data_IF_987526075972
#
_entry.id   IF_987526075972
#
_cell.length_a   1.000
_cell.length_b   1.000
_cell.length_c   1.000
_cell.angle_alpha   90.00
_cell.angle_beta   90.00
_cell.angle_gamma   90.00
#
_symmetry.space_group_name_H-M   'P 1'
#
loop_
_entity.id
_entity.type
_entity.pdbx_description
1 polymer ?
#
# COMPACT_ATOMS: atom_id res chain seq x y z
N UNK A 1 -62.73 -14.76 -48.82
CA UNK A 1 -61.21 -15.21 -47.88
C UNK A 1 -60.35 -14.50 -47.14
N UNK A 2 -61.09 -13.92 -46.60
CA UNK A 2 -60.19 -12.19 -45.41
C UNK A 2 -60.44 -12.57 -44.16
N UNK A 3 -61.06 -13.35 -43.56
CA UNK A 3 -61.49 -13.58 -42.25
C UNK A 3 -60.43 -14.63 -41.40
N UNK A 4 -60.22 -15.51 -41.82
CA UNK A 4 -59.23 -16.53 -41.37
C UNK A 4 -57.42 -16.27 -41.51
N UNK A 5 -57.11 -15.18 -42.23
CA UNK A 5 -56.11 -14.67 -42.18
C UNK A 5 -55.74 -13.36 -41.22
N UNK A 6 -56.65 -13.10 -40.65
CA UNK A 6 -56.40 -11.79 -39.97
C UNK A 6 -56.43 -12.58 -38.41
N UNK A 7 -56.98 -13.63 -38.52
CA UNK A 7 -57.36 -14.58 -36.70
C UNK A 7 -55.67 -15.10 -36.60
N UNK A 8 -55.23 -15.76 -37.67
CA UNK A 8 -54.01 -16.63 -37.94
C UNK A 8 -52.62 -15.26 -37.39
N UNK A 9 -52.33 -14.56 -37.80
CA UNK A 9 -51.69 -12.90 -37.43
C UNK A 9 -51.96 -12.64 -36.20
N UNK A 10 -53.57 -12.66 -35.73
CA UNK A 10 -53.40 -12.29 -34.09
C UNK A 10 -53.00 -13.13 -33.00
N UNK A 11 -52.93 -14.73 -33.35
CA UNK A 11 -52.47 -15.90 -32.29
C UNK A 11 -51.11 -15.96 -32.75
N UNK A 12 -50.60 -15.41 -34.08
CA UNK A 12 -48.67 -15.66 -33.82
C UNK A 12 -48.55 -14.46 -33.01
N UNK A 13 -49.16 -13.53 -33.04
CA UNK A 13 -48.37 -11.82 -32.40
C UNK A 13 -48.97 -11.97 -30.60
N UNK A 14 -50.15 -13.05 -30.32
CA UNK A 14 -50.21 -13.69 -29.09
C UNK A 14 -48.64 -14.11 -28.23
N UNK A 15 -48.62 -15.39 -29.43
CA UNK A 15 -47.99 -16.18 -29.04
C UNK A 15 -46.27 -15.53 -28.93
N UNK A 16 -46.04 -14.50 -29.73
CA UNK A 16 -44.41 -13.75 -29.94
C UNK A 16 -44.93 -12.93 -28.27
N UNK A 17 -45.92 -12.52 -27.93
CA UNK A 17 -45.57 -11.65 -26.90
C UNK A 17 -45.40 -12.28 -25.79
N UNK A 18 -46.13 -13.43 -25.68
CA UNK A 18 -45.89 -14.68 -24.49
C UNK A 18 -44.69 -15.42 -24.02
N UNK A 19 -44.23 -15.53 -25.37
CA UNK A 19 -42.57 -16.20 -25.04
C UNK A 19 -41.72 -14.79 -24.47
N UNK A 20 -42.01 -13.98 -24.90
CA UNK A 20 -41.34 -12.38 -24.48
C UNK A 20 -41.01 -12.29 -23.06
N UNK A 21 -42.69 -12.33 -22.82
CA UNK A 21 -42.96 -11.86 -21.36
C UNK A 21 -42.54 -13.09 -20.32
N UNK A 22 -42.38 -14.02 -20.83
CA UNK A 22 -42.01 -15.66 -20.00
C UNK A 22 -40.81 -15.54 -19.91
N UNK A 23 -40.12 -14.93 -21.24
CA UNK A 23 -38.56 -14.96 -20.54
C UNK A 23 -37.74 -13.73 -20.15
N UNK A 24 -38.83 -12.42 -19.88
CA UNK A 24 -38.31 -11.39 -19.04
C UNK A 24 -38.31 -12.14 -17.41
N UNK A 25 -39.36 -12.71 -17.80
CA UNK A 25 -39.96 -13.47 -16.06
C UNK A 25 -38.49 -14.46 -15.78
N UNK A 26 -38.57 -15.32 -16.70
CA UNK A 26 -37.29 -16.25 -16.48
C UNK A 26 -36.19 -15.55 -15.84
N UNK A 27 -35.52 -14.66 -17.34
CA UNK A 27 -34.38 -13.98 -17.06
C UNK A 27 -34.60 -13.28 -15.48
N UNK A 28 -35.38 -12.35 -14.94
CA UNK A 28 -35.78 -11.88 -13.85
C UNK A 28 -35.47 -12.60 -12.10
N UNK A 29 -36.02 -13.78 -12.67
CA UNK A 29 -36.37 -15.10 -11.60
C UNK A 29 -34.98 -15.41 -11.49
N UNK A 30 -33.69 -15.74 -12.86
CA UNK A 30 -33.00 -16.12 -12.52
C UNK A 30 -32.01 -14.98 -11.71
N UNK A 31 -31.82 -13.70 -12.19
CA UNK A 31 -31.25 -12.83 -11.76
C UNK A 31 -31.31 -12.52 -10.29
N UNK A 32 -32.29 -13.00 -9.65
CA UNK A 32 -32.89 -12.78 -7.88
C UNK A 32 -31.92 -14.20 -7.72
N UNK A 33 -32.32 -15.27 -8.09
CA UNK A 33 -31.69 -16.49 -7.42
C UNK A 33 -30.21 -16.07 -7.51
N UNK A 34 -29.10 -15.53 -8.09
CA UNK A 34 -27.99 -15.52 -8.55
C UNK A 34 -27.37 -14.27 -7.40
N UNK A 35 -28.60 -13.91 -6.81
CA UNK A 35 -28.46 -12.71 -6.04
C UNK A 35 -27.94 -11.17 -6.87
N UNK A 36 -28.21 -11.36 -7.83
CA UNK A 36 -27.75 -10.01 -8.84
C UNK A 36 -28.59 -9.12 -8.36
N UNK A 37 -29.14 -8.14 -7.64
CA UNK A 37 -30.19 -7.37 -7.00
C UNK A 37 -29.59 -6.80 -6.63
N UNK A 38 -28.27 -5.88 -6.50
CA UNK A 38 -27.94 -4.61 -6.24
C UNK A 38 -27.58 -3.70 -7.40
N UNK A 39 -28.16 -2.86 -7.52
CA UNK A 39 -27.90 -1.96 -8.55
C UNK A 39 -26.61 -1.28 -8.20
N UNK A 40 -25.52 -1.13 -8.56
CA UNK A 40 -24.31 -0.06 -7.81
C UNK A 40 -24.69 1.28 -8.71
N UNK A 41 -25.04 1.72 -7.63
CA UNK A 41 -25.35 3.60 -7.99
C UNK A 41 -23.98 4.07 -8.69
N UNK A 42 -23.79 4.97 -9.10
CA UNK A 42 -22.99 6.23 -9.30
C UNK A 42 -22.73 6.98 -7.94
N UNK A 43 -21.52 7.39 -8.26
CA UNK A 43 -20.98 8.11 -6.99
C UNK A 43 -22.36 9.01 -6.75
N UNK A 44 -22.47 10.07 -7.97
CA UNK A 44 -23.36 11.17 -7.92
C UNK A 44 -24.73 10.79 -7.11
N UNK A 45 -25.42 9.09 -7.49
CA UNK A 45 -26.58 8.78 -6.12
C UNK A 45 -26.15 8.68 -4.98
N UNK A 46 -24.68 8.28 -5.04
CA UNK A 46 -24.28 7.60 -3.07
C UNK A 46 -23.74 8.53 -2.63
N UNK A 47 -23.06 9.33 -3.17
CA UNK A 47 -22.65 10.43 -2.47
C UNK A 47 -21.43 10.07 -2.51
N UNK A 48 -20.40 10.98 -2.52
CA UNK A 48 -18.81 10.69 -2.15
C UNK A 48 -17.87 11.99 -2.51
N UNK A 49 -16.84 11.47 -2.25
CA UNK A 49 -15.33 12.57 -2.72
C UNK A 49 -14.39 12.13 -3.75
N UNK A 50 -14.29 12.85 -4.38
CA UNK A 50 -13.50 12.55 -5.95
C UNK A 50 -12.19 13.54 -5.83
N UNK A 51 -11.11 13.07 -5.60
CA UNK A 51 -9.76 14.00 -6.29
C UNK A 51 -9.20 13.92 -6.76
N UNK A 52 -8.65 14.83 -7.42
CA UNK A 52 -7.96 15.08 -8.82
C UNK A 52 -6.38 15.31 -8.32
N UNK A 53 -5.29 14.33 -8.21
CA UNK A 53 -4.06 14.34 -8.10
C UNK A 53 -3.05 14.85 -9.26
N UNK A 54 -2.48 15.89 -9.12
CA UNK A 54 -1.95 16.29 -10.59
C UNK A 54 -0.40 16.03 -10.04
N UNK A 55 0.61 15.43 -11.21
CA UNK A 55 1.64 15.25 -10.48
C UNK A 55 2.26 16.73 -10.64
N UNK A 56 3.87 17.10 -9.91
CA UNK A 56 4.41 17.97 -10.25
C UNK A 56 5.73 17.77 -9.90
N UNK A 57 6.79 18.30 -10.87
CA UNK A 57 8.66 17.92 -10.25
C UNK A 57 8.71 19.20 -9.82
N UNK A 58 9.39 19.11 -8.61
CA UNK A 58 9.87 20.23 -7.66
C UNK A 58 10.90 21.47 -8.83
N UNK A 59 11.05 22.18 -8.22
CA UNK A 59 12.13 22.68 -9.02
C UNK A 59 13.59 22.88 -8.25
N UNK A 60 14.49 22.27 -10.13
CA UNK A 60 15.81 21.63 -8.87
C UNK A 60 15.69 20.31 -9.56
N UNK A 61 14.83 19.42 -9.25
CA UNK A 61 14.51 18.38 -9.80
C UNK A 61 14.85 17.64 -10.79
N UNK A 62 15.69 16.86 -11.13
CA UNK A 62 16.64 16.20 -12.67
C UNK A 62 14.96 15.11 -13.15
N UNK A 63 14.27 15.81 -13.68
CA UNK A 63 13.59 14.33 -14.34
C UNK A 63 12.25 14.59 -15.14
N UNK A 64 11.59 13.71 -15.84
CA UNK A 64 10.27 14.03 -16.17
C UNK A 64 9.42 13.39 -15.64
N UNK A 65 8.02 14.08 -15.82
CA UNK A 65 7.09 12.60 -15.36
C UNK A 65 6.87 11.73 -16.46
N UNK A 66 7.01 10.58 -16.69
CA UNK A 66 6.32 9.39 -17.64
C UNK A 66 5.76 9.14 -16.98
N UNK A 67 4.47 7.97 -18.54
CA UNK A 67 3.63 7.26 -18.14
C UNK A 67 3.74 6.60 -17.04
N UNK A 68 4.97 5.54 -17.21
CA UNK A 68 5.40 4.88 -16.16
C UNK A 68 5.26 5.17 -14.97
N UNK A 69 5.79 5.79 -14.89
CA UNK A 69 5.82 6.86 -13.47
C UNK A 69 4.31 6.81 -12.73
N UNK A 70 3.31 7.47 -13.61
CA UNK A 70 2.21 7.63 -13.33
C UNK A 70 1.47 6.93 -13.15
N UNK A 71 1.40 5.51 -14.00
CA UNK A 71 1.17 4.12 -13.92
C UNK A 71 1.74 3.40 -12.03
N UNK A 72 2.20 3.64 -12.34
CA UNK A 72 3.30 2.73 -10.96
C UNK A 72 2.62 3.92 -9.63
N UNK A 73 2.45 5.37 -9.14
CA UNK A 73 1.73 6.05 -8.82
C UNK A 73 0.43 5.44 -8.64
N UNK A 74 -0.05 5.42 -9.82
CA UNK A 74 -1.55 4.50 -9.74
C UNK A 74 -2.23 3.79 -8.92
N UNK A 75 -1.05 2.49 -9.01
CA UNK A 75 -1.02 1.18 -8.77
C UNK A 75 -0.52 1.38 -6.78
N UNK A 76 0.27 2.30 -6.59
CA UNK A 76 0.47 2.11 -5.09
C UNK A 76 -0.67 3.07 -4.41
N UNK A 77 -1.40 3.91 -5.10
CA UNK A 77 -2.33 5.19 -4.47
C UNK A 77 -3.48 3.85 -4.29
N UNK A 78 -3.72 2.84 -5.18
CA UNK A 78 -5.06 1.79 -5.59
C UNK A 78 -4.68 0.83 -4.25
N UNK A 79 -3.37 0.75 -3.88
CA UNK A 79 -3.06 -0.17 -2.98
C UNK A 79 -3.53 0.61 -1.85
N UNK A 80 -2.81 1.36 -1.35
CA UNK A 80 -3.00 1.97 0.08
C UNK A 80 -4.44 2.39 0.27
N UNK A 81 -5.30 2.84 -1.06
CA UNK A 81 -6.69 2.86 -0.47
C UNK A 81 -7.89 1.60 -0.56
N UNK A 82 -7.72 0.71 -0.87
CA UNK A 82 -8.10 -0.65 -0.82
C UNK A 82 -7.85 -1.31 0.87
N UNK A 83 -6.45 -0.94 1.50
CA UNK A 83 -5.94 -1.00 2.87
C UNK A 83 -6.77 -0.57 3.36
N UNK A 84 -7.38 0.55 3.09
CA UNK A 84 -8.39 0.79 4.44
C UNK A 84 -9.77 0.39 3.86
N UNK A 85 -10.24 -0.79 3.45
CA UNK A 85 -11.10 -1.23 2.89
C UNK A 85 -12.88 -0.64 2.71
N UNK A 86 -12.13 0.44 2.27
CA UNK A 86 -12.55 0.95 0.59
C UNK A 86 -12.98 0.51 -0.06
N UNK A 87 -14.06 -0.85 -0.11
CA UNK A 87 -14.06 -1.82 -1.32
C UNK A 87 -14.43 -1.19 -2.94
N UNK A 88 -15.09 -0.04 -2.64
CA UNK A 88 -15.44 0.51 -4.45
C UNK A 88 -15.10 1.68 -4.67
N UNK A 89 -13.54 2.32 -4.39
CA UNK A 89 -12.71 2.80 -4.51
C UNK A 89 -12.49 2.79 -5.76
N UNK A 90 -12.59 3.95 -6.76
CA UNK A 90 -11.88 3.98 -8.01
C UNK A 90 -10.78 4.78 -8.60
N UNK A 91 -9.02 3.92 -8.68
CA UNK A 91 -8.07 4.81 -8.84
C UNK A 91 -7.87 4.73 -10.20
N UNK A 92 -8.06 5.85 -10.75
CA UNK A 92 -7.55 5.66 -12.83
C UNK A 92 -6.49 7.12 -12.84
N UNK A 93 -5.64 6.81 -14.20
CA UNK A 93 -5.47 8.23 -14.63
C UNK A 93 -6.02 8.46 -15.47
N UNK A 94 -6.20 9.93 -15.68
CA UNK A 94 -6.35 10.72 -16.73
C UNK A 94 -5.86 11.67 -17.40
N UNK A 95 -6.07 11.81 -18.95
CA UNK A 95 -4.94 12.81 -19.44
C UNK A 95 -4.50 11.98 -20.25
N UNK A 96 -3.23 13.12 -20.97
CA UNK A 96 -2.13 12.79 -21.92
C UNK A 96 -1.23 13.22 -21.73
N UNK A 97 -0.39 12.98 -21.87
CA UNK A 97 1.19 13.26 -22.19
C UNK A 97 1.65 14.20 -20.72
N UNK A 98 1.65 15.35 -20.66
CA UNK A 98 2.36 16.19 -19.81
C UNK A 98 0.90 16.76 -18.61
N UNK A 99 -0.30 16.76 -19.16
CA UNK A 99 -1.46 16.58 -18.27
C UNK A 99 -2.08 15.77 -17.77
N UNK A 100 -1.22 14.29 -17.39
CA UNK A 100 -1.57 13.45 -16.95
C UNK A 100 -2.31 13.36 -16.10
N UNK A 101 -3.58 13.15 -14.93
CA UNK A 101 -3.88 13.23 -13.36
C UNK A 101 -4.51 11.94 -13.39
N UNK A 102 -3.84 12.00 -11.88
CA UNK A 102 -5.21 10.59 -11.08
C UNK A 102 -5.97 11.03 -10.30
N UNK A 103 -7.49 10.74 -10.73
CA UNK A 103 -8.21 10.47 -9.90
C UNK A 103 -8.86 9.40 -9.31
N UNK A 104 -9.21 9.87 -7.79
CA UNK A 104 -9.50 9.17 -7.33
C UNK A 104 -10.63 9.28 -6.40
N UNK A 105 -11.79 7.90 -6.87
CA UNK A 105 -13.02 8.40 -6.85
C UNK A 105 -13.31 7.05 -5.42
N UNK A 106 -14.00 8.11 -3.96
CA UNK A 106 -14.62 7.07 -2.87
C UNK A 106 -15.71 7.40 -2.79
N UNK A 107 -16.58 6.02 -2.57
CA UNK A 107 -17.91 6.50 -2.06
C UNK A 107 -18.25 6.74 -0.84
N UNK A 108 -19.07 7.24 0.05
CA UNK A 108 -19.23 7.76 0.85
C UNK A 108 -18.57 8.97 1.94
N UNK A 109 -18.72 9.15 2.91
CA UNK A 109 -18.37 10.24 3.71
C UNK A 109 -16.85 10.14 4.42
N UNK A 110 -16.31 8.88 4.17
CA UNK A 110 -14.91 8.61 3.92
C UNK A 110 -13.87 9.12 3.39
N UNK A 111 -14.07 10.62 2.43
CA UNK A 111 -13.40 11.06 1.20
C UNK A 111 -12.74 11.83 2.01
N UNK A 112 -12.64 12.76 3.32
CA UNK A 112 -11.59 13.33 3.28
C UNK A 112 -10.37 12.45 4.26
N UNK A 113 -10.19 11.41 4.86
CA UNK A 113 -9.52 10.51 5.32
C UNK A 113 -9.10 10.36 4.36
N UNK A 114 -8.86 9.80 3.22
CA UNK A 114 -8.31 9.12 2.13
C UNK A 114 -7.73 10.39 1.15
N UNK A 115 -8.11 11.76 1.29
CA UNK A 115 -7.25 12.59 0.96
C UNK A 115 -6.15 13.13 1.66
N UNK A 116 -6.10 13.07 3.12
CA UNK A 116 -5.04 13.28 3.58
C UNK A 116 -4.25 11.87 3.67
N UNK A 117 -4.55 10.52 3.42
CA UNK A 117 -3.94 9.49 3.40
C UNK A 117 -2.98 9.26 1.85
N UNK A 118 -3.89 9.87 1.15
CA UNK A 118 -3.40 9.86 -0.47
C UNK A 118 -2.52 11.06 -0.77
N UNK A 119 -2.49 11.77 -0.13
CA UNK A 119 -1.72 13.54 -0.38
C UNK A 119 -0.55 12.78 0.28
N UNK A 120 -0.19 11.93 1.59
CA UNK A 120 1.37 11.76 2.12
C UNK A 120 1.74 10.75 1.07
N UNK A 121 2.66 11.11 0.39
CA UNK A 121 4.08 10.71 -0.44
C UNK A 121 4.39 9.43 0.50
N UNK A 122 4.75 8.24 -0.47
CA UNK A 122 5.22 7.26 0.74
C UNK A 122 6.31 7.75 1.42
N UNK A 123 5.68 7.06 3.18
CA UNK A 123 6.47 7.26 3.80
C UNK A 123 7.53 6.48 3.81
N UNK A 124 8.95 6.79 3.66
CA UNK A 124 9.93 5.95 3.93
C UNK A 124 10.60 6.74 5.60
N UNK A 125 11.33 4.83 6.14
CA UNK A 125 11.76 5.56 7.66
C UNK A 125 12.71 4.65 7.42
N UNK A 126 14.11 5.03 8.41
CA UNK A 126 15.04 3.87 8.62
C UNK A 126 14.80 4.22 9.89
N UNK A 127 14.46 2.66 10.56
CA UNK A 127 14.36 2.05 11.95
C UNK A 127 15.47 1.31 12.67
N UNK A 128 16.18 1.48 13.60
CA UNK A 128 17.25 0.32 14.49
C UNK A 128 15.84 -0.95 14.41
N UNK A 129 16.75 -2.26 14.10
CA UNK A 129 16.08 -3.42 14.58
C UNK A 129 16.16 -3.47 16.07
N UNK A 130 14.95 -3.96 17.22
CA UNK A 130 15.07 -4.88 18.36
C UNK A 130 15.21 -6.05 18.17
N UNK A 131 14.18 -6.39 17.53
CA UNK A 131 14.26 -7.57 17.86
C UNK A 131 13.20 -7.91 16.13
N UNK A 132 14.10 -9.07 15.82
CA UNK A 132 13.59 -9.92 14.76
C UNK A 132 13.13 -11.28 14.85
N UNK A 133 12.54 -12.14 14.12
CA UNK A 133 11.53 -13.22 14.67
C UNK A 133 10.58 -13.82 13.34
N UNK A 134 10.51 -15.00 12.95
CA UNK A 134 9.79 -15.73 12.18
C UNK A 134 7.87 -14.64 12.20
N UNK A 135 7.74 -14.68 11.27
CA UNK A 135 6.17 -14.26 10.77
C UNK A 135 5.53 -14.45 11.41
N UNK A 136 5.58 -15.55 12.11
CA UNK A 136 4.15 -16.38 13.03
C UNK A 136 5.24 -16.52 14.36
N UNK A 137 6.09 -15.98 14.68
CA UNK A 137 6.18 -16.17 15.99
C UNK A 137 5.58 -15.47 17.31
N UNK A 138 5.28 -16.54 18.47
CA UNK A 138 4.27 -16.16 19.55
C UNK A 138 4.83 -15.63 20.39
N UNK A 139 6.26 -15.72 20.96
CA UNK A 139 7.01 -14.38 21.77
C UNK A 139 8.35 -13.52 21.03
N UNK A 140 8.68 -12.96 21.78
CA UNK A 140 10.14 -12.25 21.96
C UNK A 140 10.87 -13.01 22.50
N UNK A 141 10.89 -12.85 24.07
CA UNK A 141 11.41 -14.00 24.87
C UNK A 141 10.38 -14.75 26.01
N UNK A 142 10.55 -15.90 26.56
CA UNK A 142 9.73 -16.37 27.60
C UNK A 142 9.99 -15.88 28.72
N UNK A 143 11.11 -14.92 29.03
CA UNK A 143 11.14 -14.18 30.21
C UNK A 143 11.08 -12.36 30.15
N UNK A 144 9.79 -11.89 30.91
CA UNK A 144 9.63 -10.91 30.39
C UNK A 144 10.81 -9.85 31.14
N UNK A 145 11.53 -10.03 31.67
CA UNK A 145 12.86 -9.90 32.45
C UNK A 145 14.13 -9.71 31.18
N UNK A 146 13.87 -10.69 30.23
CA UNK A 146 14.51 -10.65 29.30
C UNK A 146 14.28 -9.90 27.80
N UNK A 147 13.58 -8.46 27.90
CA UNK A 147 13.55 -8.27 27.30
C UNK A 147 14.39 -7.34 26.11
N UNK A 148 14.78 -6.90 25.09
CA UNK A 148 16.01 -5.82 24.92
C UNK A 148 15.62 -4.58 25.07
N UNK A 149 16.59 -3.87 25.24
CA UNK A 149 16.31 -2.32 25.58
C UNK A 149 15.44 -1.41 24.50
N UNK A 150 14.26 -1.46 25.00
CA UNK A 150 13.45 -0.11 24.12
C UNK A 150 12.37 -1.26 23.45
N UNK A 151 12.11 -2.08 24.33
CA UNK A 151 11.07 -3.05 23.98
C UNK A 151 10.42 -3.86 25.40
N UNK A 152 9.24 -2.67 24.95
CA UNK A 152 7.40 -2.72 26.02
C UNK A 152 6.84 -4.59 25.80
N UNK A 153 6.46 -4.55 27.44
CA UNK A 153 5.51 -5.29 27.62
C UNK A 153 4.43 -5.68 25.95
N UNK A 154 3.61 -4.44 26.25
CA UNK A 154 2.75 -4.07 25.00
C UNK A 154 3.38 -4.01 23.56
N UNK A 155 4.75 -3.95 23.18
CA UNK A 155 5.37 -4.32 21.95
C UNK A 155 5.38 -5.82 21.93
N UNK A 156 5.88 -6.68 23.54
CA UNK A 156 6.11 -7.90 23.03
C UNK A 156 4.53 -8.79 22.74
N UNK A 157 3.62 -7.85 23.34
CA UNK A 157 2.33 -8.69 23.17
C UNK A 157 1.77 -8.10 21.78
N UNK A 158 2.04 -7.19 20.69
CA UNK A 158 1.55 -6.85 19.38
C UNK A 158 2.22 -8.02 19.13
N UNK A 159 3.72 -7.81 19.11
CA UNK A 159 4.53 -8.94 18.29
C UNK A 159 4.20 -10.49 18.36
N UNK A 160 3.64 -11.16 19.62
CA UNK A 160 3.33 -12.40 19.74
C UNK A 160 1.94 -12.31 18.99
N UNK A 161 0.82 -11.29 19.12
CA UNK A 161 -0.46 -11.17 18.44
C UNK A 161 -0.11 -11.11 16.70
N UNK A 162 0.66 -10.35 16.57
CA UNK A 162 0.48 -10.16 14.94
C UNK A 162 1.30 -11.30 14.10
N UNK A 163 0.58 -12.05 13.17
CA UNK A 163 0.80 -13.06 12.24
C UNK A 163 1.14 -12.47 10.84
N UNK A 164 2.23 -12.15 10.51
CA UNK A 164 2.97 -11.93 9.27
C UNK A 164 2.42 -12.58 8.14
N UNK A 165 2.11 -13.94 8.26
CA UNK A 165 1.80 -14.79 7.25
C UNK A 165 0.77 -14.36 6.40
N UNK A 166 -0.50 -14.06 7.28
CA UNK A 166 -1.55 -13.26 6.85
C UNK A 166 -1.48 -12.05 5.75
N UNK A 167 -2.03 -12.30 4.21
CA UNK A 167 -1.87 -11.13 3.68
C UNK A 167 -2.92 -9.33 4.20
N UNK A 168 -3.87 -9.43 5.09
CA UNK A 168 -4.22 -8.68 5.42
C UNK A 168 -3.27 -7.68 6.06
N UNK A 169 -2.51 -8.36 7.13
CA UNK A 169 -1.58 -8.08 8.13
C UNK A 169 -0.24 -7.08 7.03
N UNK A 170 0.08 -7.25 6.03
CA UNK A 170 0.79 -6.70 4.91
C UNK A 170 0.63 -5.87 4.04
N UNK A 171 -0.41 -5.05 4.16
CA UNK A 171 -1.47 -4.33 2.97
C UNK A 171 -0.56 -2.86 3.22
N UNK A 172 0.63 -3.11 4.59
CA UNK A 172 0.41 -1.38 4.69
C UNK A 172 0.08 -0.26 4.94
N UNK A 173 -0.02 1.35 4.64
CA UNK A 173 -1.02 1.74 4.88
C UNK A 173 -0.96 2.98 5.99
N UNK A 174 0.10 2.49 7.40
CA UNK A 174 0.14 3.33 8.21
C UNK A 174 1.19 2.96 9.09
N UNK A 175 2.18 4.16 8.99
CA UNK A 175 3.62 3.98 9.31
C UNK A 175 3.83 3.75 10.94
N UNK A 176 2.74 3.74 11.59
CA UNK A 176 2.94 4.50 12.80
C UNK A 176 3.59 5.54 13.50
N UNK A 177 3.64 6.40 14.79
CA UNK A 177 3.90 7.56 14.66
C UNK A 177 5.75 6.93 14.72
N UNK A 178 6.22 8.11 13.83
CA UNK A 178 7.57 7.89 13.65
C UNK A 178 8.95 8.21 15.36
N UNK A 179 8.29 8.46 16.11
CA UNK A 179 8.71 8.95 17.54
C UNK A 179 8.79 7.90 18.85
N UNK A 180 7.74 7.14 18.15
CA UNK A 180 7.45 5.47 18.50
C UNK A 180 8.34 4.72 18.09
N UNK A 181 8.39 3.24 19.20
CA UNK A 181 8.68 1.98 18.66
C UNK A 181 7.74 1.43 18.10
N UNK A 182 7.68 0.22 17.13
CA UNK A 182 6.33 -0.34 16.17
C UNK A 182 6.55 -1.70 15.92
N UNK A 183 5.53 -2.14 16.14
CA UNK A 183 5.79 -3.72 15.36
C UNK A 183 5.06 -4.18 13.85
N UNK A 184 6.00 -4.50 13.25
CA UNK A 184 6.10 -4.13 11.58
C UNK A 184 6.28 -5.72 11.17
N UNK A 185 5.62 -5.75 9.95
CA UNK A 185 5.48 -7.39 8.95
C UNK A 185 6.67 -7.12 7.96
N UNK A 186 7.69 -7.81 7.37
CA UNK A 186 8.32 -7.76 6.72
C UNK A 186 7.46 -8.35 5.32
N UNK A 187 7.68 -7.08 3.66
CA UNK A 187 6.47 -7.21 2.92
C UNK A 187 6.52 -9.22 2.48
N UNK A 188 7.43 -9.77 2.39
CA UNK A 188 7.61 -11.25 2.19
C UNK A 188 6.43 -11.94 2.82
N UNK A 189 6.44 -11.45 3.96
CA UNK A 189 5.51 -12.15 5.16
C UNK A 189 6.26 -13.08 5.89
N UNK A 190 8.08 -13.34 5.54
CA UNK A 190 8.79 -14.14 5.96
C UNK A 190 9.14 -13.88 7.48
N UNK A 191 9.02 -12.34 7.85
CA UNK A 191 10.07 -12.28 9.54
C UNK A 191 8.80 -10.89 9.78
N UNK A 192 8.63 -10.66 11.19
CA UNK A 192 8.49 -9.77 11.76
C UNK A 192 9.42 -9.25 12.52
N UNK A 193 8.98 -7.85 13.29
CA UNK A 193 10.33 -6.80 13.71
C UNK A 193 9.41 -6.24 14.78
N UNK A 194 9.84 -5.91 15.74
CA UNK A 194 10.42 -4.71 16.93
C UNK A 194 11.08 -3.75 16.42
N UNK A 195 10.36 -1.95 15.89
CA UNK A 195 11.50 -1.65 15.19
C UNK A 195 11.16 -0.22 16.33
N UNK A 196 12.64 0.35 17.08
CA UNK A 196 13.34 1.51 17.26
C UNK A 196 12.25 2.90 16.88
N UNK A 197 11.94 3.89 17.36
CA UNK A 197 11.89 5.02 16.80
C UNK A 197 12.67 5.24 15.51
N UNK A 198 11.81 6.00 14.05
CA UNK A 198 12.72 6.70 13.38
C UNK A 198 13.61 7.60 13.35
N UNK A 199 15.03 7.24 13.30
CA UNK A 199 15.89 8.40 12.85
C UNK A 199 16.28 8.60 11.56
N UNK A 200 15.69 8.24 10.49
CA UNK A 200 16.04 8.89 8.89
C UNK A 200 14.48 8.69 8.63
N UNK A 201 14.13 10.12 8.16
CA UNK A 201 12.88 10.15 7.34
C UNK A 201 12.89 10.07 6.27
N UNK A 202 12.33 9.86 5.12
CA UNK A 202 12.04 10.14 3.50
C UNK A 202 12.58 11.04 3.24
N UNK A 203 11.76 12.14 3.83
CA UNK A 203 12.15 13.86 3.45
C UNK A 203 14.07 13.83 3.74
N UNK A 204 14.59 13.54 4.22
CA UNK A 204 15.61 14.00 4.16
C UNK A 204 16.75 12.79 3.04
N UNK A 205 16.05 11.95 2.09
CA UNK A 205 17.00 11.55 1.07
C UNK A 205 16.25 12.12 -0.05
N UNK A 206 17.32 13.10 -0.58
CA UNK A 206 17.38 14.10 -1.87
C UNK A 206 17.46 12.86 -3.04
N UNK A 207 17.94 11.64 -3.18
CA UNK A 207 17.71 10.77 -4.32
C UNK A 207 17.65 9.26 -3.89
N UNK A 208 17.04 8.31 -4.76
CA UNK A 208 17.40 7.47 -4.86
C UNK A 208 17.39 6.77 -6.27
N UNK A 209 18.57 5.70 -6.48
CA UNK A 209 18.77 4.82 -7.76
C UNK A 209 19.21 3.80 -8.21
N UNK A 210 18.54 3.13 -8.87
CA UNK A 210 18.34 1.68 -8.49
C UNK A 210 19.56 1.40 -9.90
N UNK A 211 20.64 0.50 -9.42
CA UNK A 211 21.64 0.15 -10.47
C UNK A 211 21.79 -1.51 -10.41
N UNK A 212 22.43 -2.03 -11.41
CA UNK A 212 22.67 -3.25 -11.53
C UNK A 212 24.23 -3.29 -11.59
N UNK A 213 24.67 -4.70 -10.85
CA UNK A 213 26.18 -4.91 -10.20
C UNK A 213 26.52 -5.46 -11.50
N UNK A 214 27.58 -4.20 -12.13
CA UNK A 214 28.22 -5.22 -13.01
C UNK A 214 28.98 -6.02 -13.21
N UNK A 215 29.33 -6.85 -11.98
CA UNK A 215 29.98 -8.40 -12.01
C UNK A 215 29.08 -9.34 -11.31
N UNK A 216 27.46 -8.88 -11.75
CA UNK A 216 26.52 -9.56 -11.26
C UNK A 216 26.28 -10.65 -9.71
N UNK A 217 26.94 -10.24 -9.27
CA UNK A 217 27.12 -10.93 -7.50
C UNK A 217 25.73 -9.87 -6.37
N UNK A 218 25.50 -9.24 -6.55
CA UNK A 218 24.29 -8.58 -5.89
C UNK A 218 22.88 -8.21 -6.39
N UNK A 219 23.02 -8.85 -7.52
CA UNK A 219 22.07 -8.14 -8.88
C UNK A 219 21.32 -7.08 -8.85
N UNK A 220 20.21 -6.43 -8.71
CA UNK A 220 19.74 -5.33 -8.31
C UNK A 220 19.83 -4.63 -7.20
N UNK A 221 20.57 -3.51 -7.18
CA UNK A 221 20.52 -2.37 -5.91
C UNK A 221 20.51 -1.09 -5.64
N UNK A 222 19.83 -0.15 -4.50
CA UNK A 222 19.41 0.86 -4.80
C UNK A 222 20.16 1.29 -3.90
N UNK A 223 21.02 2.64 -4.28
CA UNK A 223 21.94 3.95 -3.87
C UNK A 223 21.01 5.15 -3.00
N UNK A 224 20.94 5.47 -2.17
CA UNK A 224 20.12 6.46 -1.78
C UNK A 224 21.49 7.58 -1.21
N UNK A 225 20.93 9.32 -1.57
CA UNK A 225 21.95 9.73 -1.02
C UNK A 225 20.72 11.05 -0.27
N UNK A 226 21.16 11.16 0.90
CA UNK A 226 20.73 12.39 1.49
C UNK A 226 21.20 13.30 1.56
N UNK A 227 20.69 14.45 2.26
CA UNK A 227 20.97 15.45 2.84
C UNK A 227 21.84 16.33 4.17
N UNK A 228 22.59 17.09 4.26
CA UNK A 228 23.13 17.29 5.41
C UNK A 228 22.44 16.71 6.88
N UNK A 229 21.25 17.09 6.95
CA UNK A 229 20.54 16.31 8.60
C UNK A 229 20.13 14.97 8.06
N UNK A 230 20.02 14.17 7.03
CA UNK A 230 20.31 12.97 6.84
C UNK A 230 21.27 12.31 7.03
N UNK A 231 22.43 12.59 6.02
CA UNK A 231 23.95 12.01 6.06
C UNK A 231 24.29 12.38 7.72
N UNK A 232 23.93 13.31 8.72
CA UNK A 232 24.19 13.21 10.22
C UNK A 232 23.67 12.39 11.21
N UNK A 233 22.55 12.12 10.84
CA UNK A 233 21.36 11.32 11.65
C UNK A 233 21.49 9.41 11.11
N UNK A 234 21.74 9.34 9.47
CA UNK A 234 22.28 8.04 9.12
C UNK A 234 23.68 8.21 9.68
N UNK A 235 24.83 8.67 9.87
CA UNK A 235 26.12 8.22 10.19
C UNK A 235 26.03 7.91 11.62
N UNK A 236 25.12 8.96 12.31
CA UNK A 236 25.08 8.76 14.08
C UNK A 236 24.52 7.32 14.36
N UNK A 237 23.28 6.76 13.88
CA UNK A 237 22.16 5.95 13.55
C UNK A 237 23.55 4.50 13.46
N UNK A 238 24.09 4.44 12.09
CA UNK A 238 25.25 3.26 11.84
C UNK A 238 26.43 3.08 12.46
N UNK A 239 26.71 4.32 13.50
CA UNK A 239 28.10 4.12 14.13
C UNK A 239 27.71 3.47 15.36
N UNK A 240 26.47 4.00 15.60
CA UNK A 240 26.00 2.68 17.06
C UNK A 240 25.59 1.48 16.56
N UNK A 241 24.81 1.29 15.64
CA UNK A 241 24.57 -0.05 15.30
C UNK A 241 25.59 -0.74 15.58
N UNK A 242 26.48 -0.79 14.56
CA UNK A 242 28.20 -1.27 14.12
C UNK A 242 28.29 -2.14 15.35
N UNK A 243 28.34 -1.48 16.93
CA UNK A 243 28.67 -1.65 18.05
C UNK A 243 27.99 -3.24 18.56
N UNK A 244 26.08 -3.28 18.02
CA UNK A 244 25.32 -3.93 18.82
C UNK A 244 25.65 -5.18 17.98
N UNK A 245 24.64 -6.08 19.39
CA UNK A 245 24.57 -7.75 18.75
C UNK A 245 23.74 -7.81 17.76
N UNK A 246 23.59 -8.70 16.82
CA UNK A 246 22.41 -9.22 16.20
C UNK A 246 21.02 -9.59 16.86
N UNK A 247 20.10 -9.06 16.23
CA UNK A 247 19.62 -8.54 15.71
C UNK A 247 19.41 -7.08 15.43
N UNK A 248 20.51 -6.36 16.65
CA UNK A 248 19.87 -4.83 16.80
C UNK A 248 21.42 -3.92 15.90
N UNK A 249 22.02 -4.70 15.65
CA UNK A 249 23.35 -4.44 14.47
C UNK A 249 22.40 -4.18 12.96
N UNK A 250 21.20 -4.07 12.91
CA UNK A 250 20.19 -3.86 11.62
C UNK A 250 20.04 -2.52 11.47
N UNK A 251 19.44 -2.05 10.27
CA UNK A 251 18.89 -0.85 10.24
C UNK A 251 17.89 -1.74 9.29
N UNK A 252 16.31 -1.03 9.61
CA UNK A 252 15.27 -1.42 8.57
C UNK A 252 14.89 -0.41 7.52
N UNK A 253 14.45 -0.55 6.45
CA UNK A 253 13.93 0.38 5.68
C UNK A 253 12.41 0.13 5.42
N UNK A 254 11.70 0.68 5.72
CA UNK A 254 10.35 0.77 6.52
C UNK A 254 9.74 1.67 5.01
N UNK A 255 8.92 1.62 4.12
CA UNK A 255 7.77 2.00 3.51
C UNK A 255 6.50 1.64 3.78
N UNK A 256 5.86 2.35 3.92
CA UNK A 256 4.35 2.52 4.28
C UNK A 256 3.99 1.63 5.59
N UNK A 257 4.78 1.47 6.56
CA UNK A 257 4.72 0.35 8.07
C UNK A 257 4.72 -0.86 7.17
N UNK A 258 5.55 -1.38 6.33
CA UNK A 258 6.68 -2.71 6.10
C UNK A 258 7.69 -2.28 5.77
N UNK A 259 8.38 -3.32 6.55
CA UNK A 259 10.09 -3.71 6.19
C UNK A 259 9.96 -4.29 4.61
N UNK A 260 10.76 -3.55 3.51
CA UNK A 260 11.20 -3.96 2.79
C UNK A 260 12.82 -4.75 2.76
N UNK A 261 13.36 -3.83 3.91
CA UNK A 261 14.78 -5.32 4.04
C UNK A 261 15.09 -4.19 5.30
N UNK A 262 16.12 -5.16 6.18
CA UNK A 262 16.64 -4.88 7.24
C UNK A 262 18.27 -5.48 7.05
N UNK A 263 19.10 -4.51 6.30
CA UNK A 263 20.56 -4.88 5.87
C UNK A 263 21.48 -4.67 7.81
N UNK A 264 22.20 -5.60 7.37
CA UNK A 264 23.09 -5.25 8.68
C UNK A 264 24.09 -4.25 8.46
N UNK A 265 24.19 -3.78 9.17
CA UNK A 265 25.52 -2.42 9.49
C UNK A 265 26.96 -2.62 9.48
N UNK A 266 27.40 -2.89 9.02
CA UNK A 266 28.94 -3.68 9.35
C UNK A 266 30.06 -2.61 9.42
N UNK A 267 30.07 -0.98 9.05
CA UNK A 267 30.51 0.09 9.55
C UNK A 267 30.15 1.17 9.09
N UNK A 268 30.04 2.00 9.79
CA UNK A 268 29.67 3.65 9.87
C UNK A 268 29.63 4.22 7.99
N UNK A 269 28.31 4.41 8.27
CA UNK A 269 28.14 5.26 7.04
C UNK A 269 27.98 6.93 7.36
N UNK A 270 29.06 7.25 6.88
CA UNK A 270 28.80 9.12 7.15
C UNK A 270 29.17 9.82 5.78
N UNK A 271 29.30 8.84 4.89
CA UNK A 271 29.47 9.42 3.53
C UNK A 271 28.34 10.40 2.62
N UNK A 272 26.77 10.24 3.11
CA UNK A 272 25.81 10.69 2.88
C UNK A 272 25.32 9.89 1.54
N UNK A 273 25.66 8.83 1.18
CA UNK A 273 25.45 7.64 0.23
C UNK A 273 25.23 6.37 1.03
N UNK A 274 24.21 5.56 0.66
CA UNK A 274 24.13 4.04 1.57
C UNK A 274 23.68 3.52 0.28
#
# INVERSE_FOLDING_TARGET
MSANKIANTQSRALRTISILLLSIVAFSGIAFAIGATSFKLGLDLQGGTSVTLQPRIEAGASGSVTSESIDQAVAIIRQRVNSLGVAESEVAAQGTGANRQIVISVPGETGRRIVDLVGQTAELRFRPVLVEGAANATSVSSDPAALPPGVTPELSAQFASLDCTLPQNRQGGSSGNETQAVVSCDRGGIAKYILAPAEVLGKQVTQATSLVDPQGASGWYVTLEFNGEGTSKFGAMTSRLTSLPAPQNQAAIVLDGLVYSAPRINEAINTGTA
#
